data_IF_650514909332
#
_entry.id   IF_650514909332
#
_cell.length_a   1.000
_cell.length_b   1.000
_cell.length_c   1.000
_cell.angle_alpha   90.00
_cell.angle_beta   90.00
_cell.angle_gamma   90.00
#
_symmetry.space_group_name_H-M   'P 1'
#
loop_
_entity.id
_entity.type
_entity.pdbx_description
1 polymer ?
#
# COMPACT_ATOMS: atom_id res chain seq x y z
N UNK A 1 12.84 1.19 6.46
CA UNK A 1 12.10 1.64 7.40
C UNK A 1 10.64 1.23 6.65
N UNK A 2 9.52 0.41 7.75
CA UNK A 2 8.28 0.08 7.65
C UNK A 2 7.21 1.04 7.64
N UNK A 3 5.96 0.64 7.34
CA UNK A 3 4.82 1.58 6.95
C UNK A 3 3.32 0.60 6.91
N UNK A 4 2.61 1.21 7.86
CA UNK A 4 1.13 0.57 7.44
C UNK A 4 0.72 0.30 5.78
N UNK A 5 0.18 -0.01 5.72
CA UNK A 5 -0.75 -0.04 4.11
C UNK A 5 -2.07 -0.19 4.11
N UNK A 6 -2.69 -0.13 3.08
CA UNK A 6 -3.97 -0.71 2.75
C UNK A 6 -5.36 -0.18 3.81
N UNK A 7 -5.72 -0.90 4.66
CA UNK A 7 -7.03 -1.01 5.51
C UNK A 7 -6.88 -0.02 6.58
N UNK A 8 -5.66 -0.83 7.36
CA UNK A 8 -4.89 -0.25 8.29
C UNK A 8 -4.48 0.95 8.62
N UNK A 9 -3.96 1.18 7.27
CA UNK A 9 -3.11 3.03 7.34
C UNK A 9 -4.54 3.52 6.82
N UNK A 10 -5.72 3.33 6.50
CA UNK A 10 -7.14 4.32 6.44
C UNK A 10 -7.17 4.09 8.02
N UNK A 11 -7.48 3.35 8.82
CA UNK A 11 -8.01 3.35 10.34
C UNK A 11 -6.99 4.17 10.57
N UNK A 12 -6.08 3.94 10.56
CA UNK A 12 -5.05 4.54 11.55
C UNK A 12 -5.12 6.13 10.97
N UNK A 13 -5.73 6.46 10.14
CA UNK A 13 -5.90 7.73 9.39
C UNK A 13 -6.96 8.56 10.07
N UNK A 14 -8.47 7.76 10.25
CA UNK A 14 -9.24 8.01 10.89
C UNK A 14 -9.06 7.94 12.07
N UNK A 15 -8.27 7.28 13.10
CA UNK A 15 -8.26 6.93 14.13
C UNK A 15 -9.07 6.19 15.28
N UNK A 16 -9.51 5.73 13.94
CA UNK A 16 -10.69 4.24 14.63
C UNK A 16 -10.94 3.20 13.48
N UNK A 17 -10.73 1.96 14.00
CA UNK A 17 -10.95 0.44 13.04
C UNK A 17 -12.63 0.78 12.14
N UNK A 18 -12.75 0.50 11.23
CA UNK A 18 -13.89 0.84 10.21
C UNK A 18 -14.33 -0.66 10.11
N UNK A 19 -13.76 -1.82 10.01
CA UNK A 19 -13.95 -3.22 9.59
C UNK A 19 -12.92 -4.02 10.28
N UNK A 20 -13.41 -5.58 10.07
CA UNK A 20 -12.14 -6.21 10.25
C UNK A 20 -11.40 -6.60 9.26
N UNK A 21 -10.09 -6.27 9.15
CA UNK A 21 -8.89 -7.08 8.41
C UNK A 21 -8.41 -8.26 8.49
N UNK A 22 -8.10 -9.33 7.29
CA UNK A 22 -7.92 -10.50 7.22
C UNK A 22 -6.73 -10.54 7.22
N UNK A 23 -5.78 -9.18 6.66
CA UNK A 23 -4.53 -9.51 6.51
C UNK A 23 -3.76 -8.08 7.23
N UNK A 24 -2.49 -8.28 7.98
CA UNK A 24 -1.61 -7.14 8.25
C UNK A 24 -0.55 -6.76 6.78
N UNK A 25 -0.72 -5.73 6.32
CA UNK A 25 0.12 -5.02 5.20
C UNK A 25 0.91 -4.46 5.58
N UNK A 26 2.15 -4.17 5.18
CA UNK A 26 2.92 -3.17 5.29
C UNK A 26 3.82 -2.71 3.92
N UNK A 27 4.19 -1.54 4.07
CA UNK A 27 5.04 -1.10 2.51
C UNK A 27 6.63 -0.49 2.95
N UNK A 28 7.64 -1.10 2.51
CA UNK A 28 9.25 -1.00 2.37
C UNK A 28 9.68 -0.23 0.97
N UNK A 29 10.66 0.71 0.69
CA UNK A 29 11.74 0.67 -0.09
C UNK A 29 11.99 -0.99 -0.46
N UNK A 30 12.41 -1.10 -1.36
CA UNK A 30 12.48 -2.37 -2.47
C UNK A 30 13.95 -2.67 -1.71
N UNK A 31 14.97 -2.02 -1.62
CA UNK A 31 16.52 -1.94 -1.24
C UNK A 31 16.34 -2.43 0.06
N UNK A 32 15.38 -1.99 0.95
CA UNK A 32 15.33 -2.65 2.56
C UNK A 32 14.93 -3.57 2.74
N UNK A 33 14.25 -4.23 2.00
CA UNK A 33 13.28 -5.64 1.94
C UNK A 33 14.08 -6.61 2.45
N UNK A 34 15.61 -6.75 2.24
CA UNK A 34 16.57 -7.96 2.69
C UNK A 34 16.42 -7.73 4.82
N UNK A 35 16.53 -6.01 5.03
CA UNK A 35 16.34 -5.94 6.49
C UNK A 35 15.12 -6.73 7.00
N UNK A 36 14.25 -6.66 6.44
CA UNK A 36 12.78 -7.05 6.86
C UNK A 36 12.87 -8.71 6.78
N UNK A 37 13.52 -9.49 5.87
CA UNK A 37 13.56 -10.77 5.60
C UNK A 37 14.36 -11.24 6.90
N UNK A 38 15.64 -10.61 7.29
CA UNK A 38 16.52 -10.96 8.44
C UNK A 38 16.35 -10.84 9.45
N UNK A 39 14.87 -10.27 9.83
CA UNK A 39 14.01 -10.03 11.27
C UNK A 39 13.26 -11.21 11.01
N UNK A 40 13.10 -12.11 10.46
CA UNK A 40 12.36 -13.48 10.61
C UNK A 40 12.79 -14.17 9.70
N UNK A 41 13.81 -15.15 10.47
CA UNK A 41 15.42 -16.17 9.42
C UNK A 41 14.33 -17.36 9.42
N UNK A 42 12.74 -17.91 10.67
CA UNK A 42 12.68 -18.98 10.52
C UNK A 42 11.50 -19.19 9.78
N UNK A 43 11.21 -17.89 9.28
CA UNK A 43 9.48 -17.63 7.76
C UNK A 43 10.25 -17.98 6.81
N UNK A 44 9.30 -18.16 5.83
CA UNK A 44 9.32 -18.08 4.18
C UNK A 44 8.77 -17.21 3.83
N UNK A 45 9.50 -16.25 2.73
CA UNK A 45 8.68 -15.42 2.08
C UNK A 45 8.78 -15.54 0.98
N UNK A 46 7.14 -15.98 0.60
CA UNK A 46 6.72 -16.22 -1.41
C UNK A 46 6.38 -15.14 -1.67
N UNK A 47 6.97 -14.89 -2.86
CA UNK A 47 6.45 -13.82 -3.96
C UNK A 47 4.98 -14.01 -4.55
N UNK A 48 4.59 -12.89 -4.61
CA UNK A 48 3.61 -13.06 -4.97
C UNK A 48 3.26 -11.78 -6.49
N UNK A 49 2.40 -12.16 -7.88
CA UNK A 49 2.04 -11.55 -8.49
C UNK A 49 1.43 -12.27 -9.79
N UNK A 50 0.89 -11.63 -10.28
CA UNK A 50 0.52 -12.23 -11.60
C UNK A 50 -0.33 -13.31 -11.74
N UNK A 51 -1.44 -13.76 -10.59
CA UNK A 51 -1.92 -14.59 -9.99
C UNK A 51 -1.18 -15.74 -9.27
N UNK A 52 -0.05 -16.05 -9.46
CA UNK A 52 1.17 -16.74 -9.47
C UNK A 52 1.71 -16.51 -7.82
N UNK A 53 2.04 -17.74 -7.23
CA UNK A 53 2.78 -17.45 -5.86
C UNK A 53 4.38 -18.69 -6.42
N UNK A 54 5.17 -18.11 -5.88
CA UNK A 54 6.79 -18.15 -6.43
C UNK A 54 7.20 -18.76 -4.83
N UNK A 55 7.22 -19.87 -4.10
CA UNK A 55 7.46 -20.32 -3.15
C UNK A 55 9.12 -20.21 -2.63
N UNK A 56 9.51 -19.23 -1.33
CA UNK A 56 10.56 -19.23 -1.43
C UNK A 56 11.84 -18.41 -2.27
N UNK A 57 11.01 -17.67 -2.21
CA UNK A 57 11.24 -16.27 -3.94
C UNK A 57 12.54 -16.26 -3.79
N UNK A 58 13.15 -16.43 -4.37
CA UNK A 58 14.55 -16.04 -4.98
C UNK A 58 14.51 -14.53 -5.96
N UNK A 59 15.91 -14.26 -6.27
CA UNK A 59 16.15 -13.15 -6.63
C UNK A 59 15.69 -12.73 -7.66
N UNK A 60 15.32 -13.55 -8.71
CA UNK A 60 14.56 -13.50 -10.00
C UNK A 60 13.19 -13.25 -9.76
N UNK A 61 12.05 -13.97 -9.03
CA UNK A 61 11.04 -13.63 -8.95
C UNK A 61 10.77 -12.18 -8.04
N UNK A 62 11.21 -12.15 -7.14
CA UNK A 62 11.71 -10.45 -5.93
C UNK A 62 11.69 -9.46 -7.47
N UNK A 63 12.52 -9.61 -8.49
CA UNK A 63 13.36 -8.93 -9.33
C UNK A 63 11.80 -8.24 -9.96
N UNK A 64 10.87 -9.00 -10.17
CA UNK A 64 9.49 -9.18 -11.45
C UNK A 64 8.44 -8.88 -10.53
N UNK A 65 7.93 -9.10 -9.30
CA UNK A 65 6.69 -8.96 -8.32
C UNK A 65 7.41 -7.80 -7.68
N UNK A 66 6.00 -7.21 -6.58
CA UNK A 66 6.45 -5.95 -5.65
C UNK A 66 5.37 -6.53 -4.52
N UNK A 67 5.23 -7.55 -4.40
CA UNK A 67 4.39 -8.19 -3.20
C UNK A 67 5.10 -9.57 -2.57
N UNK A 68 5.47 -9.90 -1.35
CA UNK A 68 5.92 -10.97 -0.76
C UNK A 68 5.28 -11.14 0.17
N UNK A 69 4.61 -12.62 0.62
CA UNK A 69 3.97 -12.68 1.89
C UNK A 69 4.74 -13.40 2.55
N UNK A 70 4.95 -13.02 4.30
CA UNK A 70 5.67 -13.99 4.97
C UNK A 70 4.47 -15.18 5.91
N UNK A 71 5.35 -16.15 5.73
CA UNK A 71 4.48 -17.51 5.76
C UNK A 71 5.63 -18.22 6.56
N UNK A 72 4.62 -18.84 7.52
CA UNK A 72 5.15 -19.93 8.58
C UNK A 72 5.18 -20.95 8.26
N UNK A 73 6.01 -21.93 7.90
CA UNK A 73 6.57 -22.92 7.19
C UNK A 73 6.32 -23.97 8.07
N UNK A 74 5.69 -24.29 9.33
CA UNK A 74 5.63 -24.77 10.51
C UNK A 74 3.70 -25.73 9.96
N UNK A 75 2.63 -24.39 9.84
CA UNK A 75 1.37 -25.02 9.50
C UNK A 75 0.98 -23.91 8.17
N UNK A 76 1.78 -23.95 7.58
CA UNK A 76 1.63 -23.00 6.20
C UNK A 76 0.89 -21.69 6.30
N UNK A 77 0.19 -20.80 7.55
CA UNK A 77 -0.36 -19.68 8.01
C UNK A 77 0.39 -18.13 7.21
N UNK A 78 -0.14 -17.57 6.52
CA UNK A 78 0.36 -16.58 5.88
C UNK A 78 -0.33 -15.37 7.05
N UNK A 79 0.96 -14.45 7.62
CA UNK A 79 1.30 -13.55 8.87
C UNK A 79 0.99 -12.17 8.35
N UNK A 80 1.86 -11.35 7.13
CA UNK A 80 1.35 -10.29 6.92
C UNK A 80 2.12 -10.17 5.15
N UNK A 81 1.87 -8.74 4.69
CA UNK A 81 2.39 -8.72 3.53
C UNK A 81 3.03 -7.87 3.47
N UNK A 82 4.17 -7.78 2.71
CA UNK A 82 5.33 -6.33 2.24
C UNK A 82 5.03 -6.09 0.81
N UNK A 83 4.63 -4.97 0.87
CA UNK A 83 5.25 -4.19 -0.84
C UNK A 83 6.34 -3.89 -0.79
N UNK A 84 7.08 -4.09 -1.97
CA UNK A 84 8.50 -3.50 -2.29
C UNK A 84 8.49 -2.58 -3.24
N UNK A 85 8.42 -1.22 -2.79
CA UNK A 85 8.43 -0.31 -3.10
C UNK A 85 9.05 0.22 -4.30
N UNK A 86 9.42 0.12 -5.30
CA UNK A 86 10.27 1.10 -6.60
C UNK A 86 11.00 2.25 -5.63
N UNK A 87 12.12 2.80 -5.52
CA UNK A 87 12.41 3.83 -4.93
C UNK A 87 13.54 4.62 -5.43
N UNK A 88 14.38 5.92 -5.50
CA UNK A 88 15.54 6.20 -5.81
C UNK A 88 15.96 7.12 -4.31
N UNK A 89 17.02 6.55 -3.71
CA UNK A 89 17.09 7.48 -2.49
C UNK A 89 16.00 7.99 -1.71
N UNK A 90 15.51 8.95 -1.64
CA UNK A 90 14.83 9.82 -0.57
C UNK A 90 13.48 9.37 -0.98
N UNK A 91 13.22 9.22 -2.39
CA UNK A 91 11.85 9.44 -3.29
C UNK A 91 11.23 7.73 -3.74
N UNK A 92 10.02 7.91 -3.38
CA UNK A 92 8.90 6.89 -3.34
C UNK A 92 8.75 7.27 -5.47
N UNK A 93 9.15 5.93 -5.98
CA UNK A 93 8.19 5.92 -7.10
C UNK A 93 6.98 5.00 -7.52
N UNK A 94 6.02 5.20 -7.79
CA UNK A 94 4.54 4.91 -8.08
C UNK A 94 5.09 3.60 -9.05
N UNK A 95 5.11 2.18 -8.04
CA UNK A 95 4.97 0.98 -9.27
C UNK A 95 3.69 0.99 -10.74
N UNK A 96 2.88 1.61 -10.47
CA UNK A 96 1.58 2.04 -11.38
C UNK A 96 2.05 2.83 -12.70
N UNK A 97 2.94 4.24 -12.26
CA UNK A 97 3.25 5.05 -13.29
C UNK A 97 4.53 5.49 -12.98
N UNK A 98 5.53 5.20 -13.39
CA UNK A 98 6.93 5.53 -12.61
C UNK A 98 7.23 6.99 -12.64
N UNK A 99 6.53 7.84 -13.86
CA UNK A 99 6.66 9.29 -13.63
C UNK A 99 5.81 10.05 -12.18
N UNK A 100 5.16 9.45 -11.75
CA UNK A 100 4.54 9.35 -9.95
C UNK A 100 5.68 8.82 -9.20
N UNK A 101 6.51 10.43 -8.57
CA UNK A 101 7.62 10.31 -8.35
C UNK A 101 7.28 11.49 -6.74
N UNK A 102 7.15 10.88 -5.90
CA UNK A 102 7.07 11.84 -3.99
C UNK A 102 8.31 11.19 -3.46
N UNK A 103 8.31 12.65 -2.14
CA UNK A 103 9.68 11.98 -1.44
C UNK A 103 8.92 11.14 -0.56
N UNK A 104 9.52 10.39 0.16
CA UNK A 104 8.95 9.80 1.48
C UNK A 104 8.08 10.61 1.94
N UNK A 105 9.03 11.09 2.97
CA UNK A 105 8.04 12.67 4.27
C UNK A 105 6.79 12.66 3.12
N UNK A 106 6.34 12.95 2.24
CA UNK A 106 5.05 13.31 1.70
C UNK A 106 4.18 11.84 1.64
N UNK A 107 4.30 10.66 1.69
CA UNK A 107 4.00 10.26 1.49
C UNK A 107 3.75 8.74 2.96
N UNK A 108 4.61 9.12 3.66
CA UNK A 108 4.43 8.43 4.93
C UNK A 108 3.62 9.48 6.13
N UNK A 109 2.73 9.47 6.62
CA UNK A 109 2.54 10.30 7.91
C UNK A 109 2.42 9.09 9.14
N UNK A 110 2.28 9.72 10.27
CA UNK A 110 2.43 9.05 11.57
C UNK A 110 1.38 9.41 12.43
N UNK A 111 0.58 8.63 13.20
CA UNK A 111 0.20 8.60 14.23
C UNK A 111 0.51 9.45 15.86
N UNK A 112 -0.25 10.14 16.63
CA UNK A 112 0.54 10.47 17.75
C UNK A 112 1.47 10.20 18.34
N UNK A 113 1.08 8.51 18.47
CA UNK A 113 2.02 7.49 19.70
C UNK A 113 3.32 7.29 18.24
N UNK A 114 3.26 7.86 16.97
CA UNK A 114 4.11 7.68 15.82
C UNK A 114 4.56 6.83 15.43
N UNK A 115 3.28 5.77 15.15
CA UNK A 115 2.83 4.97 14.04
C UNK A 115 3.33 5.28 12.70
N UNK A 116 3.96 4.87 11.86
CA UNK A 116 4.09 5.48 10.07
C UNK A 116 3.13 4.38 9.51
N UNK A 117 2.11 5.37 8.88
CA UNK A 117 1.83 5.07 7.94
C UNK A 117 1.02 5.43 6.59
N UNK A 118 0.75 5.10 5.82
CA UNK A 118 0.22 5.40 4.06
C UNK A 118 -0.60 6.44 4.32
N UNK A 119 -0.25 7.64 3.51
CA UNK A 119 -1.29 8.83 3.15
C UNK A 119 -2.21 7.99 2.67
N UNK A 120 -3.48 8.51 3.23
CA UNK A 120 -4.87 8.02 2.45
C UNK A 120 -5.39 8.12 1.27
N UNK A 121 -4.89 9.14 0.33
CA UNK A 121 -4.62 9.02 -0.85
C UNK A 121 -4.40 8.33 -1.61
N UNK A 122 -2.49 8.36 -1.36
CA UNK A 122 -2.14 7.36 -1.78
C UNK A 122 -2.12 6.06 -1.77
N UNK A 123 -2.86 5.50 -0.58
CA UNK A 123 -3.66 4.24 -0.07
C UNK A 123 -5.05 4.06 -1.36
N UNK A 124 -5.91 4.70 -1.20
CA UNK A 124 -6.90 5.19 -1.96
C UNK A 124 -6.50 5.08 -3.82
N UNK A 125 -5.48 5.89 -4.31
CA UNK A 125 -5.03 5.44 -5.56
C UNK A 125 -4.73 3.75 -5.78
N UNK A 126 -4.28 3.37 -4.87
CA UNK A 126 -3.92 1.87 -4.80
C UNK A 126 -4.90 1.21 -5.02
N UNK A 127 -5.99 1.71 -3.98
CA UNK A 127 -7.17 0.55 -4.22
C UNK A 127 -8.12 0.43 -5.43
N UNK A 128 -8.20 1.99 -6.16
CA UNK A 128 -8.91 2.18 -7.31
C UNK A 128 -8.83 1.25 -8.55
N UNK A 129 -7.76 0.29 -8.72
CA UNK A 129 -7.14 -0.43 -9.51
C UNK A 129 -8.18 -1.58 -9.70
N UNK A 130 -8.72 -1.87 -8.11
CA UNK A 130 -9.63 -3.11 -8.12
C UNK A 130 -11.06 -3.02 -7.69
N UNK A 131 -11.31 -1.40 -7.32
CA UNK A 131 -12.53 -1.09 -6.58
C UNK A 131 -13.40 -2.04 -6.25
N UNK A 132 -13.18 -3.13 -5.47
CA UNK A 132 -14.00 -3.87 -4.55
C UNK A 132 -14.90 -3.23 -3.61
N UNK A 133 -15.85 -4.33 -3.44
CA UNK A 133 -17.01 -3.21 -2.38
C UNK A 133 -16.32 -2.89 -1.16
N UNK A 134 -15.01 -3.64 -0.92
CA UNK A 134 -14.69 -2.74 0.40
C UNK A 134 -13.44 -1.70 0.19
N UNK A 135 -12.73 -1.80 -1.08
CA UNK A 135 -12.36 -0.61 -1.52
C UNK A 135 -13.10 0.69 -1.90
N UNK A 136 -14.48 0.14 -2.59
CA UNK A 136 -15.10 1.45 -2.28
C UNK A 136 -16.10 2.04 -1.00
N UNK A 137 -15.74 0.90 -0.13
CA UNK A 137 -16.42 1.69 1.14
C UNK A 137 -15.34 2.28 1.77
N UNK A 138 -14.25 1.92 1.46
CA UNK A 138 -13.12 2.79 2.18
C UNK A 138 -12.62 3.86 1.94
N UNK A 139 -12.96 3.79 0.48
CA UNK A 139 -13.52 5.36 -0.19
C UNK A 139 -14.13 6.25 -0.03
N UNK A 140 -15.56 5.82 0.24
CA UNK A 140 -16.47 6.49 0.76
C UNK A 140 -16.63 7.23 2.04
N UNK A 141 -15.97 6.18 3.31
CA UNK A 141 -15.28 6.72 4.51
C UNK A 141 -14.35 7.41 4.56
N UNK A 142 -13.30 7.20 3.74
CA UNK A 142 -12.35 8.49 3.78
C UNK A 142 -12.34 9.67 3.02
N UNK A 143 -12.95 9.58 2.27
CA UNK A 143 -12.88 10.87 1.24
C UNK A 143 -13.64 12.03 1.73
N UNK A 144 -14.99 12.03 2.90
CA UNK A 144 -14.99 13.01 3.53
C UNK A 144 -14.21 14.03 5.02
N UNK A 145 -13.72 12.76 4.57
CA UNK A 145 -12.33 12.97 5.95
C UNK A 145 -11.08 13.88 5.24
N UNK A 146 -10.90 13.75 4.23
CA UNK A 146 -9.70 14.69 3.35
C UNK A 146 -10.20 15.96 3.18
N UNK A 147 -9.32 16.79 3.58
CA UNK A 147 -9.14 18.07 3.63
C UNK A 147 -9.61 18.56 1.26
N UNK A 148 -9.61 19.53 1.12
CA UNK A 148 -9.72 20.12 -0.47
C UNK A 148 -8.30 19.62 -0.80
N UNK A 149 -7.19 20.02 -0.40
CA UNK A 149 -6.32 19.98 -1.27
C UNK A 149 -6.18 18.80 -1.50
N UNK A 150 -6.17 17.56 -0.36
CA UNK A 150 -5.73 15.88 -0.57
C UNK A 150 -7.03 15.97 -1.64
N UNK A 151 -8.24 15.62 -1.53
CA UNK A 151 -9.21 15.78 -2.37
C UNK A 151 -8.74 15.97 -3.99
N UNK A 152 -8.29 17.00 -4.05
CA UNK A 152 -7.51 17.07 -5.45
C UNK A 152 -6.47 16.74 -5.43
N UNK A 153 -5.43 16.61 -4.85
CA UNK A 153 -4.30 15.77 -4.91
C UNK A 153 -4.95 14.10 -5.42
N UNK A 154 -5.70 13.59 -4.77
CA UNK A 154 -6.05 12.36 -5.15
C UNK A 154 -6.74 12.41 -6.61
N UNK A 155 -7.44 13.58 -7.21
CA UNK A 155 -8.21 13.56 -8.55
C UNK A 155 -6.85 13.76 -9.51
N UNK A 156 -5.90 14.31 -8.93
CA UNK A 156 -4.95 14.77 -10.26
C UNK A 156 -4.55 13.23 -10.28
N UNK A 157 -3.59 12.43 -8.93
CA UNK A 157 -3.51 10.83 -9.22
C UNK A 157 -4.23 9.83 -9.72
N UNK A 158 -5.38 10.30 -9.86
CA UNK A 158 -6.30 9.08 -10.22
C UNK A 158 -6.46 9.75 -11.60
N UNK A 159 -6.34 11.26 -12.31
CA UNK A 159 -6.67 11.36 -13.57
C UNK A 159 -5.32 10.60 -14.41
N UNK A 160 -4.20 10.71 -13.86
CA UNK A 160 -3.36 9.90 -14.37
C UNK A 160 -2.55 8.58 -14.50
N UNK A 161 -3.58 8.27 -13.60
CA UNK A 161 -2.94 6.77 -12.97
C UNK A 161 -3.95 5.96 -13.59
N UNK A 162 -5.42 5.99 -13.46
CA UNK A 162 -6.69 5.40 -13.81
C UNK A 162 -8.10 6.44 -14.42
N UNK A 163 -7.11 7.10 -15.90
CA UNK A 163 -7.93 7.90 -16.44
C UNK A 163 -9.48 7.38 -16.51
N UNK A 164 -10.42 7.44 -16.30
CA UNK A 164 -11.95 7.32 -16.46
C UNK A 164 -12.27 7.04 -15.24
N UNK A 165 -11.65 6.71 -13.90
CA UNK A 165 -12.36 6.23 -12.91
C UNK A 165 -13.17 6.71 -12.43
N UNK A 166 -14.35 5.78 -12.14
CA UNK A 166 -15.94 6.24 -11.69
C UNK A 166 -15.67 7.44 -10.29
N UNK A 167 -14.90 7.22 -9.14
CA UNK A 167 -14.23 7.76 -8.12
C UNK A 167 -14.18 9.39 -8.87
N UNK A 168 -13.30 9.83 -9.60
CA UNK A 168 -13.10 11.47 -10.52
C UNK A 168 -14.08 11.49 -10.48
N UNK A 169 -15.41 11.52 -10.89
CA UNK A 169 -17.11 11.45 -11.09
C UNK A 169 -17.39 12.12 -9.38
N UNK A 170 -17.20 11.38 -8.52
CA UNK A 170 -17.11 11.81 -6.85
C UNK A 170 -16.55 12.68 -6.60
N UNK A 171 -15.33 12.66 -6.96
CA UNK A 171 -14.19 13.88 -6.63
C UNK A 171 -14.82 15.66 -7.14
N UNK A 172 -15.47 15.03 -8.10
CA UNK A 172 -16.00 16.71 -9.02
C UNK A 172 -17.16 16.81 -8.54
N UNK A 173 -17.85 16.64 -8.02
CA UNK A 173 -19.28 16.83 -7.23
C UNK A 173 -19.29 17.32 -5.92
N UNK A 174 -17.90 17.76 -5.68
CA UNK A 174 -17.61 18.01 -4.11
C UNK A 174 -16.62 19.37 -4.55
#
# INVERSE_FOLDING_TARGET
MSVRSAGWALDLFRGEQSRSHDDLEIAVPAADFTEIRDRFPTYVFDAVGSGRIWTGAGAEALAVTHQTWLRDPEDGRFLFDVFREPHEGRTWICRRDESLRLPYDTIIERTTDGIPYLAPELVLLFKARAARPKDQADFHGVLPLLSRTRQNRLKTWLTRVHPGHAWLDELAGR
#
